data_IF_723860210630
#
_entry.id   IF_723860210630
#
_cell.length_a   1.000
_cell.length_b   1.000
_cell.length_c   1.000
_cell.angle_alpha   90.00
_cell.angle_beta   90.00
_cell.angle_gamma   90.00
#
_symmetry.space_group_name_H-M   'P 1'
#
loop_
_entity.id
_entity.type
_entity.pdbx_description
1 polymer ?
#
# COMPACT_ATOMS: atom_id res chain seq x y z
N UNK A 1 24.05 -17.38 5.19
CA UNK A 1 23.62 -17.49 5.32
C UNK A 1 23.23 -17.82 4.82
N UNK A 2 22.67 -17.92 5.36
CA UNK A 2 22.47 -17.98 5.01
C UNK A 2 21.75 -18.16 4.78
N UNK A 3 21.41 -18.46 5.29
CA UNK A 3 20.79 -18.74 4.55
C UNK A 3 20.40 -18.37 4.21
N UNK A 4 20.33 -18.69 4.00
CA UNK A 4 19.55 -18.90 2.96
C UNK A 4 19.24 -19.17 2.27
N UNK A 5 19.44 -18.92 2.79
CA UNK A 5 18.83 -19.17 2.52
C UNK A 5 18.52 -18.71 1.76
N UNK A 6 18.62 -19.37 1.77
CA UNK A 6 18.25 -18.39 0.72
C UNK A 6 17.80 -17.45 1.55
N UNK A 7 17.42 -16.31 0.95
CA UNK A 7 16.43 -15.86 1.37
C UNK A 7 15.44 -15.52 0.30
N UNK A 8 13.91 -15.57 0.46
CA UNK A 8 13.13 -15.48 -0.57
C UNK A 8 13.29 -14.58 -1.55
N UNK A 9 12.72 -14.00 -2.85
CA UNK A 9 12.65 -12.76 -3.37
C UNK A 9 11.90 -12.00 -2.94
N UNK A 10 10.76 -12.16 -2.23
CA UNK A 10 9.88 -11.18 -1.23
C UNK A 10 10.56 -10.77 -0.29
N UNK A 11 11.19 -11.36 0.41
CA UNK A 11 11.86 -10.79 1.77
C UNK A 11 13.14 -9.88 1.07
N UNK A 12 13.59 -9.69 0.02
CA UNK A 12 14.78 -9.15 -0.70
C UNK A 12 13.83 -8.09 -1.45
N UNK A 13 12.80 -7.95 -1.73
CA UNK A 13 11.75 -7.17 -2.47
C UNK A 13 11.71 -5.78 -1.10
N UNK A 14 11.03 -6.61 -0.10
CA UNK A 14 10.80 -5.73 1.26
C UNK A 14 11.84 -4.82 1.48
N UNK A 15 13.04 -5.48 1.94
CA UNK A 15 14.52 -4.59 2.25
C UNK A 15 14.70 -3.62 1.11
N UNK A 16 14.49 -4.31 -0.26
CA UNK A 16 15.39 -2.99 -1.29
C UNK A 16 14.01 -1.48 -1.47
N UNK A 17 13.26 -2.08 -0.77
CA UNK A 17 11.85 -0.80 -1.07
C UNK A 17 11.45 -0.23 0.21
N UNK A 18 12.30 -0.77 1.75
CA UNK A 18 11.83 0.01 2.46
C UNK A 18 11.73 -1.15 3.67
N UNK A 19 11.72 -0.44 5.13
CA UNK A 19 11.50 -1.40 5.96
C UNK A 19 10.62 -2.53 6.13
N UNK A 20 10.47 -3.34 7.03
CA UNK A 20 8.94 -4.09 7.00
C UNK A 20 7.46 -3.22 7.73
N UNK A 21 6.77 -3.52 6.77
CA UNK A 21 5.43 -2.73 7.02
C UNK A 21 5.34 -3.24 8.29
N UNK A 22 4.29 -2.44 8.85
CA UNK A 22 3.57 -2.85 9.96
C UNK A 22 2.46 -2.27 10.74
N UNK A 23 1.35 -2.52 11.42
CA UNK A 23 0.28 -1.68 11.42
C UNK A 23 0.89 -0.50 12.32
N UNK A 24 -0.45 0.75 11.71
CA UNK A 24 0.23 2.23 12.09
C UNK A 24 1.25 2.83 11.21
N UNK A 25 1.88 2.51 10.42
CA UNK A 25 2.67 2.76 9.05
C UNK A 25 1.94 3.92 8.40
N UNK A 26 2.25 4.90 7.80
CA UNK A 26 1.47 5.72 6.77
C UNK A 26 1.99 5.75 5.55
N UNK A 27 1.43 5.06 4.65
CA UNK A 27 2.08 4.58 3.25
C UNK A 27 1.32 5.44 2.17
N UNK A 28 1.47 5.16 0.89
CA UNK A 28 0.52 6.08 -0.10
C UNK A 28 -0.37 4.39 -0.87
N UNK A 29 -1.45 4.99 -1.35
CA UNK A 29 -2.30 3.86 -1.90
C UNK A 29 -2.86 4.98 -3.31
N UNK A 30 -2.38 3.78 -4.14
CA UNK A 30 -2.74 4.15 -5.95
C UNK A 30 -4.03 3.99 -6.02
N UNK A 31 -5.44 4.71 -6.35
CA UNK A 31 -6.54 4.62 -6.50
C UNK A 31 -6.35 3.82 -8.22
N UNK A 32 -7.59 3.31 -8.90
CA UNK A 32 -7.73 2.85 -9.95
C UNK A 32 -7.80 3.48 -10.93
N UNK A 33 -7.68 5.05 -10.78
CA UNK A 33 -7.13 5.96 -11.88
C UNK A 33 -6.11 6.06 -11.74
N UNK A 34 -5.38 5.69 -10.61
CA UNK A 34 -3.48 6.14 -10.75
C UNK A 34 -3.31 7.65 -9.74
N UNK A 35 -4.16 7.53 -9.47
CA UNK A 35 -4.21 8.90 -7.74
C UNK A 35 -3.71 8.41 -6.91
N UNK A 36 -2.64 9.14 -5.92
CA UNK A 36 -2.23 8.58 -4.89
C UNK A 36 -2.30 9.06 -3.61
N UNK A 37 -2.95 8.27 -2.77
CA UNK A 37 -3.83 8.92 -1.59
C UNK A 37 -2.78 8.54 0.13
N UNK A 38 -2.96 9.03 1.18
CA UNK A 38 -2.01 8.59 2.15
C UNK A 38 -2.81 7.82 2.44
N UNK A 39 -2.64 6.83 3.29
CA UNK A 39 -3.10 5.76 3.83
C UNK A 39 -2.54 5.40 5.11
N UNK A 40 -3.37 4.81 6.00
CA UNK A 40 -2.80 4.20 7.47
C UNK A 40 -2.80 2.70 7.19
N UNK A 41 -1.96 1.95 7.78
CA UNK A 41 -1.91 0.53 7.28
C UNK A 41 -2.73 -0.13 9.11
N UNK A 42 -3.84 -0.73 8.57
CA UNK A 42 -4.91 -0.96 9.83
C UNK A 42 -4.21 -2.82 10.11
N UNK A 43 -3.96 -3.38 9.49
CA UNK A 43 -3.45 -4.68 9.54
C UNK A 43 -2.59 -5.05 8.31
N UNK A 44 -1.71 -5.94 8.82
CA UNK A 44 -0.73 -6.60 8.14
C UNK A 44 -0.52 -8.36 8.12
N UNK A 45 -1.34 -8.44 6.62
CA UNK A 45 -1.82 -9.92 6.28
C UNK A 45 0.00 -10.42 5.68
N UNK A 46 0.85 -10.12 5.78
CA UNK A 46 2.01 -10.71 5.21
C UNK A 46 3.32 -9.30 4.88
N UNK A 47 4.15 -9.74 4.14
CA UNK A 47 5.38 -8.47 3.86
C UNK A 47 5.07 -7.28 3.39
N UNK A 48 4.08 -7.76 2.00
CA UNK A 48 3.48 -6.89 1.00
C UNK A 48 2.13 -6.58 0.94
N UNK A 49 1.24 -7.38 1.77
CA UNK A 49 -0.16 -7.67 1.51
C UNK A 49 -0.74 -6.69 3.06
N UNK A 50 -1.51 -5.92 2.75
CA UNK A 50 -2.31 -5.06 3.99
C UNK A 50 -3.47 -4.27 3.95
N UNK A 51 -4.05 -4.20 5.03
CA UNK A 51 -5.39 -3.67 4.95
C UNK A 51 -5.24 -2.00 5.21
N UNK A 52 -5.58 -1.33 4.42
CA UNK A 52 -5.55 0.40 4.53
C UNK A 52 -6.68 1.05 5.52
N UNK A 53 -6.26 2.32 5.43
CA UNK A 53 -7.56 3.19 5.87
C UNK A 53 -7.02 4.35 4.74
N UNK A 54 -7.49 4.25 3.63
CA UNK A 54 -7.02 5.57 2.86
C UNK A 54 -7.85 7.36 3.36
N UNK A 55 -6.87 7.83 3.21
CA UNK A 55 -7.65 9.11 3.57
C UNK A 55 -7.90 10.10 2.01
N UNK A 56 -9.59 9.80 1.57
CA UNK A 56 -9.71 10.61 0.56
C UNK A 56 -10.08 11.80 0.40
N UNK A 57 -9.27 12.74 0.50
CA UNK A 57 -9.03 14.28 0.36
C UNK A 57 -9.46 14.99 -0.95
N UNK A 58 -9.85 13.91 -1.92
CA UNK A 58 -10.22 14.36 -3.14
C UNK A 58 -11.13 13.30 -3.76
N UNK A 59 -12.02 13.25 -4.71
CA UNK A 59 -12.49 11.98 -5.44
C UNK A 59 -11.75 11.26 -5.15
N UNK A 60 -12.28 9.98 -5.37
CA UNK A 60 -11.09 8.83 -5.98
C UNK A 60 -12.29 7.82 -6.15
N UNK A 61 -11.32 6.97 -7.34
CA UNK A 61 -11.86 5.95 -7.82
C UNK A 61 -11.63 4.49 -7.83
N UNK A 62 -12.84 3.61 -7.06
CA UNK A 62 -12.56 2.36 -6.39
C UNK A 62 -12.37 1.37 -7.61
N UNK A 63 -11.49 0.40 -7.61
CA UNK A 63 -11.59 -0.51 -8.51
C UNK A 63 -12.75 -1.26 -9.34
N UNK A 64 -13.68 -1.48 -8.27
CA UNK A 64 -14.86 -1.61 -8.90
C UNK A 64 -15.41 -0.21 -9.78
N UNK A 65 -15.07 0.98 -10.10
CA UNK A 65 -15.91 1.74 -10.70
C UNK A 65 -16.32 2.73 -9.88
N UNK A 66 -16.60 2.47 -8.62
CA UNK A 66 -16.97 3.75 -8.01
C UNK A 66 -16.44 4.77 -7.65
N UNK A 67 -17.11 6.06 -7.34
CA UNK A 67 -16.72 7.37 -6.87
C UNK A 67 -16.67 7.00 -5.46
N UNK A 68 -15.51 7.23 -4.62
CA UNK A 68 -15.51 8.08 -2.90
C UNK A 68 -15.40 9.11 -3.03
N UNK A 69 -16.17 10.01 -2.24
CA UNK A 69 -16.18 11.18 -2.25
C UNK A 69 -15.14 11.84 -1.18
N UNK A 70 -14.82 13.11 -1.48
CA UNK A 70 -13.63 13.85 -0.90
C UNK A 70 -14.04 13.70 0.76
N UNK A 71 -13.16 13.57 1.52
CA UNK A 71 -13.84 13.48 3.19
C UNK A 71 -14.19 12.68 3.70
N UNK A 72 -13.97 11.07 3.05
CA UNK A 72 -14.24 9.66 3.38
C UNK A 72 -12.95 9.30 3.91
N UNK A 73 -13.28 8.46 4.44
CA UNK A 73 -12.25 7.00 4.88
C UNK A 73 -12.50 6.08 4.57
N UNK A 74 -11.94 5.79 3.34
CA UNK A 74 -12.15 4.63 2.32
C UNK A 74 -11.45 3.17 2.93
N UNK A 75 -11.85 2.09 3.47
CA UNK A 75 -11.39 0.89 3.93
C UNK A 75 -10.56 -0.07 2.75
N UNK A 76 -9.64 -0.10 2.17
CA UNK A 76 -9.05 -1.39 0.68
C UNK A 76 -8.35 -2.04 1.86
N UNK A 77 -8.73 -3.36 1.03
CA UNK A 77 -8.25 -4.87 2.17
C UNK A 77 -7.63 -5.50 1.00
N UNK A 78 -6.97 -6.22 2.00
CA UNK A 78 -5.90 -7.26 1.02
C UNK A 78 -4.77 -6.42 -0.35
N UNK A 79 -4.39 -5.07 -0.02
CA UNK A 79 -3.56 -4.41 -0.47
C UNK A 79 -2.38 -4.84 -0.44
N UNK A 80 -1.69 -5.03 -2.62
CA UNK A 80 -0.36 -5.50 -2.57
C UNK A 80 0.43 -4.43 -2.73
N UNK A 81 1.74 -4.88 -2.21
CA UNK A 81 2.91 -3.79 -2.33
C UNK A 81 3.32 -3.50 -3.99
N UNK A 82 3.46 -2.70 -4.73
CA UNK A 82 4.31 -2.44 -5.72
C UNK A 82 5.00 -1.21 -6.15
N UNK A 83 6.22 -1.11 -5.79
CA UNK A 83 7.11 0.34 -6.13
C UNK A 83 6.46 1.36 -7.98
N UNK A 84 5.87 0.07 -8.20
CA UNK A 84 6.15 1.13 -9.47
C UNK A 84 4.70 1.97 -9.60
N UNK A 85 3.50 2.07 -8.40
CA UNK A 85 2.54 2.20 -8.46
C UNK A 85 1.48 1.86 -9.06
N UNK A 86 1.14 0.50 -9.18
CA UNK A 86 0.29 0.35 -10.00
C UNK A 86 -1.53 0.48 -9.52
N UNK A 87 -2.19 0.01 -9.96
CA UNK A 87 -4.07 0.68 -9.40
C UNK A 87 -4.52 -0.29 -8.50
N UNK A 88 -4.62 0.05 -7.02
CA UNK A 88 -4.95 -0.62 -6.28
C UNK A 88 -4.11 -1.27 -5.29
N UNK A 89 -2.95 -0.81 -5.41
CA UNK A 89 -2.01 -0.94 -4.51
C UNK A 89 -1.41 0.06 -3.68
N UNK A 90 -0.18 -0.45 -2.90
CA UNK A 90 0.25 0.62 -2.30
C UNK A 90 1.72 0.49 -2.10
N UNK A 91 2.53 1.75 -1.78
CA UNK A 91 3.78 1.89 -1.72
C UNK A 91 4.78 2.55 -0.78
N UNK A 92 5.89 2.89 -0.18
CA UNK A 92 6.91 3.61 0.64
C UNK A 92 6.21 5.14 0.40
N UNK A 93 6.22 6.10 1.00
CA UNK A 93 6.04 7.63 0.69
C UNK A 93 7.45 7.87 0.19
N UNK A 94 7.49 8.91 -0.66
CA UNK A 94 8.94 9.49 -1.53
C UNK A 94 9.41 10.24 -0.28
N UNK A 95 10.80 9.85 -0.33
CA UNK A 95 11.36 10.83 0.70
C UNK A 95 11.97 12.13 -0.35
N UNK A 96 12.09 13.31 0.73
CA UNK A 96 12.20 14.72 0.03
C UNK A 96 13.21 15.25 1.10
#
# INVERSE_FOLDING_TARGET
MDRTAPYSPAHLSARAYGPPVTRGRVVMYTSADGEEFAALVTRVHSENVVDLAVFVDRPMRTRDGEEVPRGTVHFAFMVGFDHDRGPGTWRWPVRV
#
